data_IF_222533637178
#
_entry.id   IF_222533637178
#
_cell.length_a   1.000
_cell.length_b   1.000
_cell.length_c   1.000
_cell.angle_alpha   90.00
_cell.angle_beta   90.00
_cell.angle_gamma   90.00
#
_symmetry.space_group_name_H-M   'P 1'
#
loop_
_entity.id
_entity.type
_entity.pdbx_description
1 polymer ?
#
# COMPACT_ATOMS: atom_id res chain seq x y z
N UNK A 1 -21.05 2.17 2.65
CA UNK A 1 -19.93 1.71 3.23
C UNK A 1 -19.52 0.15 3.31
N UNK A 2 -18.13 0.19 2.32
CA UNK A 2 -17.58 -1.17 2.35
C UNK A 2 -16.67 -1.60 3.66
N UNK A 3 -16.36 -2.90 3.84
CA UNK A 3 -15.39 -3.44 4.88
C UNK A 3 -14.95 -4.12 3.73
N UNK A 4 -13.69 -4.23 4.26
CA UNK A 4 -12.28 -4.98 3.33
C UNK A 4 -11.11 -5.15 3.88
N UNK A 5 -10.50 -6.11 4.19
CA UNK A 5 -9.42 -6.69 4.65
C UNK A 5 -8.02 -6.56 3.75
N UNK A 6 -7.38 -5.23 3.98
CA UNK A 6 -6.36 -4.75 3.17
C UNK A 6 -4.77 -5.23 4.49
N UNK A 7 -3.66 -5.47 3.21
CA UNK A 7 -2.39 -5.44 3.50
C UNK A 7 -1.66 -4.56 3.39
N UNK A 8 -0.72 -4.10 4.12
CA UNK A 8 0.24 -2.61 4.39
C UNK A 8 1.41 -2.93 4.37
N UNK A 9 2.10 -3.24 2.99
CA UNK A 9 4.06 -3.55 3.83
C UNK A 9 4.53 -2.25 3.98
N UNK A 10 5.42 -2.42 4.80
CA UNK A 10 6.40 -1.02 5.39
C UNK A 10 7.96 -1.48 5.91
N UNK A 11 8.64 -0.61 5.99
CA UNK A 11 9.55 -0.97 7.45
C UNK A 11 9.17 -0.95 8.76
N UNK A 12 9.64 -2.03 9.51
CA UNK A 12 9.27 -2.33 10.83
C UNK A 12 8.90 -1.35 12.03
N UNK A 13 9.72 -0.48 12.27
CA UNK A 13 9.60 1.16 12.55
C UNK A 13 8.47 1.80 12.27
N UNK A 14 8.55 2.05 11.17
CA UNK A 14 7.16 2.13 10.18
C UNK A 14 5.89 1.75 10.92
N UNK A 15 6.03 0.36 10.76
CA UNK A 15 4.81 -0.31 11.45
C UNK A 15 4.58 -0.17 12.25
N UNK A 16 5.44 0.06 13.24
CA UNK A 16 5.33 0.17 15.01
C UNK A 16 4.86 1.76 15.41
N UNK A 17 5.27 2.88 14.53
CA UNK A 17 4.32 4.05 14.39
C UNK A 17 3.35 3.70 14.09
N UNK A 18 2.58 3.13 12.66
CA UNK A 18 1.15 3.17 12.41
C UNK A 18 0.52 2.31 13.43
N UNK A 19 1.30 1.26 14.25
CA UNK A 19 0.09 0.68 14.88
C UNK A 19 -0.19 1.47 16.06
N UNK A 20 0.70 2.63 16.55
CA UNK A 20 0.69 3.32 17.59
C UNK A 20 -0.62 4.52 17.33
N UNK A 21 -0.04 5.63 16.50
CA UNK A 21 -0.19 6.64 15.39
C UNK A 21 -1.65 5.98 14.91
N UNK A 22 -1.73 5.22 13.93
CA UNK A 22 -2.31 5.18 13.11
C UNK A 22 -2.03 5.58 11.33
N UNK A 23 -2.44 5.23 10.17
CA UNK A 23 -2.06 5.57 9.06
C UNK A 23 -1.98 7.08 9.03
N UNK A 24 -0.92 7.65 8.57
CA UNK A 24 -0.71 9.07 8.43
C UNK A 24 -0.52 8.98 6.56
N UNK A 25 -1.58 10.36 6.11
CA UNK A 25 -1.38 10.34 4.68
C UNK A 25 0.07 10.39 4.23
N UNK A 26 0.20 10.11 3.52
CA UNK A 26 1.93 10.39 2.28
C UNK A 26 1.15 11.58 1.94
N UNK A 27 2.40 12.77 1.86
CA UNK A 27 2.26 14.21 1.37
C UNK A 27 3.15 14.29 0.22
N UNK A 28 4.22 13.37 0.02
CA UNK A 28 4.93 12.76 -1.08
C UNK A 28 4.29 13.71 -2.42
N UNK A 29 5.40 14.22 -2.95
CA UNK A 29 5.26 14.91 -4.60
C UNK A 29 5.54 13.57 -5.45
N UNK A 30 6.16 12.91 -5.01
CA UNK A 30 6.23 11.34 -5.48
C UNK A 30 5.45 10.34 -5.57
N UNK A 31 4.23 10.15 -5.50
CA UNK A 31 3.63 8.93 -4.92
C UNK A 31 3.08 8.74 -6.18
N UNK A 32 2.77 7.11 -6.15
CA UNK A 32 2.50 5.97 -7.28
C UNK A 32 1.22 6.50 -8.12
N UNK A 33 0.18 6.88 -7.16
CA UNK A 33 -1.15 7.18 -7.79
C UNK A 33 -2.01 8.66 -7.52
N UNK A 34 -1.08 9.35 -6.70
CA UNK A 34 -1.46 10.30 -5.53
C UNK A 34 -1.47 9.98 -4.16
N UNK A 35 -2.12 11.14 -3.14
CA UNK A 35 -1.89 10.88 -2.07
C UNK A 35 -2.90 9.75 -1.51
N UNK A 36 -2.34 8.82 -0.66
CA UNK A 36 -2.82 8.18 -0.15
C UNK A 36 -2.58 6.85 0.87
N UNK A 37 -2.94 5.70 1.65
CA UNK A 37 -2.37 4.59 1.72
C UNK A 37 -2.65 3.52 1.06
N UNK A 38 -1.93 3.23 0.66
CA UNK A 38 -2.19 1.74 -0.42
C UNK A 38 -2.31 0.08 0.44
N UNK A 39 -3.18 -0.70 -0.20
CA UNK A 39 -3.11 -1.78 0.63
C UNK A 39 -3.25 -3.18 -0.58
N UNK A 40 -2.26 -3.94 -0.23
CA UNK A 40 -2.91 -5.56 -1.20
C UNK A 40 -4.26 -6.04 -0.78
N UNK A 41 -4.74 -5.93 -1.39
CA UNK A 41 -6.48 -7.14 -0.76
C UNK A 41 -6.55 -8.42 -1.93
N UNK A 42 -7.52 -9.13 -1.17
CA UNK A 42 -7.74 -10.28 -2.11
C UNK A 42 -8.22 -10.22 -3.20
N UNK A 43 -7.89 -10.42 -4.41
CA UNK A 43 -8.34 -10.19 -6.03
C UNK A 43 -7.63 -11.73 -6.58
N UNK A 44 -7.31 -11.25 -7.53
CA UNK A 44 -6.21 -12.81 -8.42
C UNK A 44 -5.85 -13.03 -7.71
N UNK A 45 -4.55 -12.54 -6.95
CA UNK A 45 -3.96 -13.23 -5.96
C UNK A 45 -4.81 -14.07 -4.95
N UNK A 46 -4.03 -14.80 -4.39
CA UNK A 46 -4.47 -15.99 -3.06
C UNK A 46 -3.49 -15.29 -1.78
N UNK A 47 -2.41 -14.48 -2.12
CA UNK A 47 -1.29 -13.76 -1.06
C UNK A 47 -0.98 -12.66 -1.06
N UNK A 48 -2.34 -11.80 -0.58
CA UNK A 48 -1.73 -10.33 -0.35
C UNK A 48 -0.64 -9.92 0.57
N UNK A 49 -1.00 -10.54 1.81
CA UNK A 49 0.15 -10.28 2.46
C UNK A 49 1.42 -10.63 2.14
N UNK A 50 1.83 -11.33 1.08
CA UNK A 50 3.22 -11.62 0.33
C UNK A 50 3.40 -10.97 -0.11
N UNK A 51 3.01 -10.11 -1.37
CA UNK A 51 2.63 -8.76 -2.19
C UNK A 51 3.28 -8.12 -1.66
N UNK A 52 2.48 -7.53 -0.52
CA UNK A 52 3.00 -6.61 0.55
C UNK A 52 4.20 -6.36 1.09
N UNK A 53 4.60 -7.68 1.38
CA UNK A 53 6.62 -7.86 1.81
C UNK A 53 6.95 -7.72 0.88
N UNK A 54 6.59 -8.30 -0.47
CA UNK A 54 7.52 -8.11 -1.80
C UNK A 54 7.45 -6.37 -1.99
N UNK A 55 6.33 -5.90 -1.76
CA UNK A 55 6.14 -4.16 -2.25
C UNK A 55 7.18 -3.49 -1.49
N UNK A 56 7.23 -3.85 0.02
CA UNK A 56 7.85 -3.45 0.96
C UNK A 56 9.66 -3.04 0.36
N UNK A 57 9.92 -4.57 0.19
CA UNK A 57 11.66 -4.71 -0.19
C UNK A 57 11.65 -4.01 -1.31
N UNK A 58 10.74 -4.06 -2.12
CA UNK A 58 11.14 -3.25 -3.70
C UNK A 58 11.07 -1.60 -3.31
N UNK A 59 10.26 -1.64 -2.98
CA UNK A 59 10.12 0.17 -2.40
C UNK A 59 11.20 0.84 -1.70
N UNK A 60 12.16 -0.47 -0.37
CA UNK A 60 13.33 -0.10 0.02
C UNK A 60 14.48 0.13 -0.47
N UNK A 61 14.42 -0.29 -2.04
CA UNK A 61 15.26 -0.71 -2.66
C UNK A 61 15.84 0.91 -3.42
N UNK A 62 16.84 1.49 -3.09
CA UNK A 62 17.66 2.70 -3.89
C UNK A 62 18.77 2.22 -5.15
N UNK A 63 18.05 2.57 -6.10
CA UNK A 63 19.04 2.40 -7.54
C UNK A 63 19.61 3.17 -7.35
N UNK A 64 19.99 4.02 -6.66
CA UNK A 64 21.75 4.53 -6.81
C UNK A 64 22.55 3.91 -5.67
N UNK A 65 22.54 3.94 -4.60
CA UNK A 65 23.24 3.10 -3.51
C UNK A 65 23.13 1.39 -3.61
N UNK A 66 22.46 0.54 -4.23
CA UNK A 66 22.11 -0.48 -4.62
C UNK A 66 21.85 -1.02 -3.22
N UNK A 67 21.24 -0.74 -2.18
CA UNK A 67 21.40 -1.28 -0.87
C UNK A 67 19.43 -0.67 -0.90
N UNK A 68 19.03 -1.65 0.00
CA UNK A 68 17.37 -1.05 0.66
C UNK A 68 18.07 0.04 1.96
N UNK A 69 17.39 1.15 1.60
CA UNK A 69 17.47 2.30 2.64
C UNK A 69 16.59 1.85 3.61
N UNK A 70 16.10 0.37 4.06
CA UNK A 70 15.34 0.13 5.07
C UNK A 70 15.69 -1.73 5.26
N UNK A 71 16.03 -2.46 6.48
CA UNK A 71 16.57 -3.93 6.73
C UNK A 71 15.80 -4.72 6.96
N UNK A 72 14.49 -4.34 8.01
CA UNK A 72 13.39 -4.52 8.61
C UNK A 72 11.99 -4.65 8.19
N UNK A 73 11.17 -5.42 7.71
CA UNK A 73 10.04 -4.99 6.91
C UNK A 73 8.94 -5.64 8.15
N UNK A 74 7.91 -5.36 7.81
CA UNK A 74 6.66 -6.16 8.56
C UNK A 74 5.15 -5.76 7.71
N UNK A 75 4.49 -6.54 7.89
CA UNK A 75 3.35 -6.46 7.07
C UNK A 75 2.31 -5.94 8.06
N UNK A 76 1.69 -4.88 7.43
CA UNK A 76 0.23 -4.20 9.01
C UNK A 76 -1.14 -5.40 8.18
N UNK A 77 -1.88 -6.13 8.89
CA UNK A 77 -3.25 -6.14 8.51
C UNK A 77 -4.31 -5.39 8.75
N UNK A 78 -4.96 -4.63 7.86
CA UNK A 78 -5.94 -3.76 8.51
C UNK A 78 -7.50 -4.47 8.69
N UNK A 79 -8.50 -4.12 9.00
CA UNK A 79 -9.77 -3.69 8.56
C UNK A 79 -10.02 -2.87 8.15
N UNK A 80 -10.30 -2.45 7.12
CA UNK A 80 -10.71 -1.07 6.44
C UNK A 80 -12.48 -0.43 6.58
N UNK A 81 -12.80 -0.05 6.97
CA UNK A 81 -14.17 0.76 6.63
C UNK A 81 -14.05 2.30 5.61
N UNK A 82 -14.22 2.16 4.13
CA UNK A 82 -14.35 2.89 3.31
C UNK A 82 -15.37 3.20 2.99
N UNK A 83 -15.71 4.90 2.64
CA UNK A 83 -16.57 4.97 1.39
C UNK A 83 -16.07 4.33 -0.30
N UNK A 84 -17.17 4.08 -0.91
CA UNK A 84 -17.06 3.91 -2.29
C UNK A 84 -16.03 4.43 -3.15
N UNK A 85 -16.87 6.01 -2.90
CA UNK A 85 -15.97 6.86 -3.53
C UNK A 85 -14.53 7.33 -3.32
N UNK A 86 -14.43 6.44 -1.97
CA UNK A 86 -12.83 7.17 -1.71
C UNK A 86 -12.12 5.79 -2.31
N UNK A 87 -12.77 4.31 -2.58
CA UNK A 87 -11.93 3.47 -2.86
C UNK A 87 -11.09 3.42 -4.41
N UNK A 88 -10.23 3.27 -4.50
CA UNK A 88 -9.87 3.42 -6.11
C UNK A 88 -9.25 1.76 -6.64
N UNK A 89 -10.14 0.97 -6.78
CA UNK A 89 -10.13 -0.57 -6.90
C UNK A 89 -9.54 -0.71 -7.96
N UNK A 90 -8.10 -0.96 -8.08
CA UNK A 90 -7.75 -1.28 -9.48
C UNK A 90 -7.41 -3.11 -9.87
N UNK A 91 -8.16 -3.84 -9.51
CA UNK A 91 -8.75 -5.45 -10.13
C UNK A 91 -9.92 -4.88 -10.65
N UNK A 92 -10.50 -3.88 -11.06
CA UNK A 92 -11.92 -3.97 -11.73
C UNK A 92 -11.08 -2.62 -13.21
N UNK A 93 -11.98 -3.28 -14.41
CA UNK A 93 -11.73 -1.81 -15.47
C UNK A 93 -11.61 -0.62 -14.97
N UNK A 94 -13.06 -0.13 -14.44
CA UNK A 94 -13.01 0.82 -14.01
C UNK A 94 -11.54 1.82 -13.86
N UNK A 95 -11.41 1.17 -12.87
CA UNK A 95 -10.02 1.00 -11.18
C UNK A 95 -9.24 1.53 -12.46
N UNK A 96 -8.61 0.34 -13.42
CA UNK A 96 -7.16 0.25 -14.28
C UNK A 96 -7.74 1.63 -15.26
N UNK A 97 -8.76 1.73 -15.80
CA UNK A 97 -9.36 2.81 -16.71
C UNK A 97 -8.78 4.35 -15.90
N UNK A 98 -9.74 4.24 -14.56
CA UNK A 98 -9.15 5.51 -13.93
C UNK A 98 -7.34 5.91 -13.76
N UNK A 99 -7.12 4.63 -13.44
CA UNK A 99 -5.74 5.00 -13.38
C UNK A 99 -5.00 5.38 -14.78
N UNK A 100 -4.92 4.66 -15.81
CA UNK A 100 -4.81 5.06 -16.76
C UNK A 100 -4.58 6.54 -17.66
N UNK A 101 -6.00 7.03 -16.56
CA UNK A 101 -6.44 8.35 -17.14
C UNK A 101 -5.44 9.55 -16.21
N UNK A 102 -4.83 9.55 -15.40
CA UNK A 102 -4.33 10.17 -14.01
C UNK A 102 -2.67 10.02 -14.36
N UNK A 103 -2.27 8.72 -14.93
CA UNK A 103 -1.11 8.64 -15.42
C UNK A 103 -0.55 8.81 -16.72
#
# INVERSE_FOLDING_TARGET
MLNIVGYHGTSADSAASIIKEGFKNSEGENEWIGKGTYFFIRGISSTPSNQALEWAIAEAWDNTSKINTYKRFAVIKSEIEVEEEHLLDLTTEDGVNILNYII
#
